data_IF_591271953903
#
_entry.id   IF_591271953903
#
_cell.length_a   1.000
_cell.length_b   1.000
_cell.length_c   1.000
_cell.angle_alpha   90.00
_cell.angle_beta   90.00
_cell.angle_gamma   90.00
#
_symmetry.space_group_name_H-M   'P 1'
#
loop_
_entity.id
_entity.type
_entity.pdbx_description
1 polymer ?
#
# COMPACT_ATOMS: atom_id res chain seq x y z
N UNK A 1 11.97 17.22 -8.11
CA UNK A 1 11.75 15.77 -8.28
C UNK A 1 10.06 15.58 -8.67
N UNK A 2 9.74 15.31 -9.43
CA UNK A 2 8.42 14.45 -9.47
C UNK A 2 7.95 13.74 -8.55
N UNK A 3 6.61 14.24 -8.24
CA UNK A 3 6.00 13.37 -7.15
C UNK A 3 5.13 13.22 -7.23
N UNK A 4 4.76 11.71 -7.15
CA UNK A 4 4.31 10.34 -7.55
C UNK A 4 3.16 10.22 -6.64
N UNK A 5 1.88 9.75 -6.78
CA UNK A 5 0.41 9.47 -6.21
C UNK A 5 -0.19 8.39 -6.16
N UNK A 6 -1.14 7.80 -5.02
CA UNK A 6 -1.99 6.82 -5.60
C UNK A 6 -3.49 7.28 -5.23
N UNK A 7 -4.25 7.37 -6.19
CA UNK A 7 -5.56 7.84 -5.53
C UNK A 7 -6.65 5.96 -5.06
N UNK A 8 -6.85 6.46 -4.35
CA UNK A 8 -7.98 4.89 -3.39
C UNK A 8 -9.43 5.18 -3.49
N UNK A 9 -10.19 4.86 -3.64
CA UNK A 9 -11.65 4.19 -3.93
C UNK A 9 -12.21 3.36 -3.67
N UNK A 10 -11.30 2.05 -3.18
CA UNK A 10 -11.72 1.11 -2.77
C UNK A 10 -11.60 0.69 -1.31
N UNK A 11 -10.87 1.75 -0.29
CA UNK A 11 -10.21 1.58 1.27
C UNK A 11 -9.25 1.00 0.72
N UNK A 12 -8.18 0.01 0.12
CA UNK A 12 -7.36 -0.70 -0.07
C UNK A 12 -6.32 -0.54 -1.49
N UNK A 13 -5.34 -1.09 -1.47
CA UNK A 13 -4.54 -0.99 -2.73
C UNK A 13 -3.99 -2.58 -2.93
N UNK A 14 -4.10 -3.52 -4.09
CA UNK A 14 -3.29 -4.46 -4.64
C UNK A 14 -1.82 -4.06 -5.18
N UNK A 15 -0.87 -5.06 -4.33
CA UNK A 15 0.54 -5.12 -5.17
C UNK A 15 0.65 -6.31 -4.93
N UNK A 16 0.15 -6.82 -6.69
CA UNK A 16 0.89 -8.14 -7.21
C UNK A 16 0.93 -7.73 -8.97
N UNK A 17 1.06 -9.28 -9.68
CA UNK A 17 1.31 -9.24 -11.15
C UNK A 17 -0.47 -8.68 -11.72
N UNK A 18 -0.26 -7.45 -12.20
CA UNK A 18 -1.43 -6.89 -12.93
C UNK A 18 -2.33 -8.93 -13.86
N UNK A 19 -2.37 -9.73 -14.31
CA UNK A 19 -2.65 -10.74 -14.97
C UNK A 19 -3.41 -11.35 -14.21
N UNK A 20 -2.86 -11.69 -12.59
CA UNK A 20 -3.94 -11.86 -11.55
C UNK A 20 -5.28 -11.29 -11.39
N UNK A 21 -5.46 -10.33 -11.92
CA UNK A 21 -6.37 -9.45 -11.55
C UNK A 21 -7.14 -8.59 -12.57
N UNK A 22 -6.76 -8.17 -13.92
CA UNK A 22 -7.09 -7.27 -14.58
C UNK A 22 -7.26 -8.39 -15.87
N UNK A 23 -7.54 -9.60 -16.27
CA UNK A 23 -7.20 -10.63 -17.32
C UNK A 23 -8.29 -11.51 -17.12
N UNK A 24 -8.81 -12.18 -18.31
CA UNK A 24 -9.21 -13.41 -18.10
C UNK A 24 -8.78 -14.78 -18.63
N UNK A 25 -7.35 -14.32 -18.53
CA UNK A 25 -6.13 -15.48 -19.39
C UNK A 25 -5.30 -16.02 -18.04
N UNK A 26 -5.63 -15.84 -16.55
CA UNK A 26 -4.62 -15.68 -15.43
C UNK A 26 -5.44 -16.86 -14.73
N UNK A 27 -4.38 -18.12 -14.47
CA UNK A 27 -5.22 -18.90 -13.45
C UNK A 27 -5.54 -18.98 -11.94
N UNK A 28 -5.43 -17.69 -11.28
CA UNK A 28 -5.85 -16.98 -9.89
C UNK A 28 -6.42 -16.30 -10.01
N UNK A 29 -7.12 -15.89 -11.44
CA UNK A 29 -7.89 -14.63 -10.95
C UNK A 29 -9.32 -14.37 -10.17
N UNK A 30 -9.32 -12.83 -9.88
CA UNK A 30 -11.10 -13.33 -9.50
C UNK A 30 -11.92 -12.56 -10.61
N UNK A 31 -13.36 -13.36 -10.68
CA UNK A 31 -14.22 -12.98 -11.68
C UNK A 31 -15.18 -11.94 -11.40
N UNK A 32 -15.07 -11.49 -9.86
CA UNK A 32 -15.90 -10.22 -9.31
C UNK A 32 -15.02 -9.99 -8.19
N UNK A 33 -15.42 -8.40 -8.02
CA UNK A 33 -14.96 -7.83 -6.90
C UNK A 33 -15.99 -7.12 -6.18
N UNK A 34 -17.13 -7.69 -5.57
CA UNK A 34 -17.90 -8.25 -4.56
C UNK A 34 -18.28 -9.44 -4.29
N UNK A 35 -18.18 -10.31 -5.04
CA UNK A 35 -18.35 -11.60 -4.64
C UNK A 35 -17.53 -12.74 -4.36
N UNK A 36 -16.52 -12.10 -5.08
CA UNK A 36 -15.33 -13.15 -5.24
C UNK A 36 -14.18 -12.52 -4.46
N UNK A 37 -13.42 -11.15 -4.69
CA UNK A 37 -12.36 -10.78 -4.35
C UNK A 37 -12.55 -10.08 -2.87
N UNK A 38 -14.00 -9.52 -2.34
CA UNK A 38 -14.02 -8.65 -0.95
C UNK A 38 -14.17 -10.25 0.08
N UNK A 39 -14.95 -11.08 -0.53
CA UNK A 39 -15.73 -12.26 0.25
C UNK A 39 -14.25 -12.80 0.88
N UNK A 40 -13.24 -12.57 0.30
CA UNK A 40 -11.51 -13.12 0.62
C UNK A 40 -10.99 -12.62 1.62
N UNK A 41 -11.71 -11.02 1.96
CA UNK A 41 -10.99 -9.82 2.56
C UNK A 41 -11.04 -10.42 4.15
N UNK A 42 -9.98 -10.55 4.98
CA UNK A 42 -10.34 -10.39 6.64
C UNK A 42 -10.04 -9.02 7.45
N UNK A 43 -11.19 -8.49 6.90
CA UNK A 43 -11.40 -7.19 7.52
C UNK A 43 -10.71 -7.09 9.02
N UNK A 44 -10.09 -7.81 9.70
CA UNK A 44 -9.91 -7.74 10.97
C UNK A 44 -8.29 -7.26 10.76
N UNK A 45 -7.85 -7.51 9.49
CA UNK A 45 -6.43 -7.66 8.92
C UNK A 45 -6.08 -6.28 8.14
N UNK A 46 -4.99 -5.42 8.51
CA UNK A 46 -4.15 -4.20 7.50
C UNK A 46 -3.64 -5.31 6.25
N UNK A 47 -3.04 -6.50 5.95
CA UNK A 47 -2.40 -7.09 4.89
C UNK A 47 -3.12 -8.46 4.83
N UNK A 48 -3.78 -8.84 3.56
CA UNK A 48 -4.61 -9.31 3.22
C UNK A 48 -3.57 -10.34 1.89
N UNK A 49 -4.17 -11.58 1.66
CA UNK A 49 -3.79 -12.69 0.74
C UNK A 49 -5.23 -13.19 0.40
N UNK A 50 -5.71 -12.74 -0.77
CA UNK A 50 -7.03 -13.06 -0.86
C UNK A 50 -6.58 -13.98 -2.37
N UNK A 51 -5.58 -14.12 -2.88
CA UNK A 51 -5.32 -15.11 -3.94
C UNK A 51 -4.58 -16.12 -3.68
N UNK A 52 -4.12 -16.17 -2.52
CA UNK A 52 -3.29 -16.92 -1.37
C UNK A 52 -1.61 -16.18 -1.57
N UNK A 53 -0.90 -17.29 -0.50
CA UNK A 53 0.63 -16.82 -0.63
C UNK A 53 1.67 -16.84 -1.71
N UNK A 54 1.98 -15.65 -1.91
CA UNK A 54 2.92 -14.83 -2.88
C UNK A 54 2.60 -14.14 -4.64
N UNK A 55 0.86 -14.63 -4.18
CA UNK A 55 0.49 -14.09 -5.99
C UNK A 55 0.23 -12.41 -5.88
N UNK A 56 -0.29 -11.70 -4.51
CA UNK A 56 -0.42 -10.34 -4.09
C UNK A 56 -0.35 -10.13 -3.25
N UNK A 57 -0.69 -8.74 -2.70
CA UNK A 57 -0.88 -8.40 -1.15
C UNK A 57 -2.14 -7.32 -1.32
N UNK A 58 -3.35 -7.44 -0.67
CA UNK A 58 -4.48 -6.33 -0.37
C UNK A 58 -3.78 -5.71 0.59
N UNK A 59 -3.36 -4.22 0.72
CA UNK A 59 -2.99 -3.27 2.05
C UNK A 59 -3.82 -2.78 2.23
N UNK A 60 -5.05 -2.60 3.59
CA UNK A 60 -5.74 -1.57 3.84
C UNK A 60 -5.26 0.01 4.01
N UNK A 61 -5.80 1.15 3.36
CA UNK A 61 -4.96 2.42 2.96
C UNK A 61 -5.06 3.07 3.77
N UNK A 62 -4.88 3.01 5.21
CA UNK A 62 -4.88 3.23 6.63
C UNK A 62 -6.42 4.05 7.27
N UNK A 63 -6.31 5.02 6.32
CA UNK A 63 -7.53 6.17 6.66
C UNK A 63 -9.05 5.50 5.37
N UNK A 64 -8.56 4.98 4.77
CA UNK A 64 -9.58 3.87 3.66
C UNK A 64 -9.26 4.81 2.09
N UNK A 65 -10.40 5.90 1.62
CA UNK A 65 -10.17 6.29 0.10
C UNK A 65 -9.15 7.56 0.61
N UNK A 66 -8.62 8.31 -0.64
CA UNK A 66 -8.02 9.11 -0.27
C UNK A 66 -6.82 9.20 -1.81
N UNK A 67 -5.93 9.98 -1.53
CA UNK A 67 -4.71 10.64 -2.29
C UNK A 67 -3.41 10.35 -1.42
N UNK A 68 -2.90 9.00 -1.80
CA UNK A 68 -1.60 9.03 -1.21
C UNK A 68 -0.09 9.29 -1.72
N UNK A 69 0.59 9.97 -1.18
CA UNK A 69 1.64 10.15 -1.97
C UNK A 69 2.75 8.56 -1.85
N UNK A 70 3.55 8.83 -3.46
CA UNK A 70 3.92 7.42 -3.60
C UNK A 70 6.03 8.57 -3.47
N UNK A 71 6.84 7.34 -3.35
CA UNK A 71 8.11 7.62 -3.39
C UNK A 71 8.67 6.47 -4.16
N UNK A 72 9.57 6.70 -4.88
CA UNK A 72 10.16 5.87 -5.94
C UNK A 72 11.31 6.21 -5.89
N UNK A 73 12.01 4.81 -5.33
CA UNK A 73 13.96 5.16 -5.32
C UNK A 73 14.24 3.99 -6.77
N UNK A 74 14.87 5.06 -7.25
CA UNK A 74 15.71 4.20 -8.35
C UNK A 74 17.08 3.93 -8.17
N UNK A 75 17.39 2.85 -8.44
CA UNK A 75 19.43 2.16 -8.48
C UNK A 75 19.53 2.94 -9.35
N UNK A 76 21.13 3.96 -8.53
CA UNK A 76 21.60 4.40 -9.79
C UNK A 76 22.90 3.92 -10.80
N UNK A 77 22.91 2.81 -10.61
CA UNK A 77 23.68 1.94 -11.59
C UNK A 77 22.41 1.35 -12.45
N UNK A 78 21.79 0.95 -12.47
CA UNK A 78 21.20 -0.11 -13.72
C UNK A 78 19.65 1.37 -13.98
N UNK A 79 19.54 2.00 -13.68
CA UNK A 79 18.67 2.87 -13.84
C UNK A 79 17.00 2.12 -13.71
N UNK A 80 16.38 1.51 -13.21
CA UNK A 80 15.68 0.20 -13.02
C UNK A 80 15.20 0.96 -11.41
N UNK A 81 13.94 0.83 -10.78
CA UNK A 81 13.34 0.91 -9.45
C UNK A 81 13.72 -0.03 -8.53
N UNK A 82 14.26 0.47 -7.51
CA UNK A 82 14.42 -0.01 -6.64
C UNK A 82 13.66 -0.11 -5.25
N UNK A 83 12.87 0.74 -5.14
CA UNK A 83 11.84 0.73 -3.97
C UNK A 83 10.80 1.59 -4.49
N UNK A 84 9.24 1.26 -3.72
CA UNK A 84 8.46 2.27 -4.04
C UNK A 84 7.83 2.06 -2.48
N UNK A 85 7.10 3.36 -2.25
CA UNK A 85 7.33 3.66 -0.63
C UNK A 85 5.90 4.52 -1.30
N UNK A 86 4.67 3.89 0.02
CA UNK A 86 3.38 4.64 0.16
C UNK A 86 3.31 5.02 1.16
N UNK A 87 3.06 5.91 1.81
CA UNK A 87 2.90 6.69 3.23
C UNK A 87 1.47 7.27 3.29
N UNK A 88 1.12 6.38 3.96
CA UNK A 88 -0.42 6.11 4.51
C UNK A 88 -0.94 7.01 5.52
N UNK A 89 0.27 6.67 6.76
CA UNK A 89 0.03 7.61 8.05
C UNK A 89 1.50 8.93 8.21
N UNK A 90 1.27 9.84 8.48
CA UNK A 90 2.80 10.45 8.56
C UNK A 90 3.56 9.80 10.25
N UNK A 91 4.79 9.27 10.69
CA UNK A 91 4.90 9.19 11.73
C UNK A 91 4.99 9.91 12.42
N UNK A 92 4.15 10.16 13.93
CA UNK A 92 4.26 11.56 14.75
C UNK A 92 5.03 11.48 15.67
N UNK A 93 6.39 12.54 15.08
CA UNK A 93 7.14 12.52 15.97
C UNK A 93 6.64 13.46 17.53
N UNK A 94 6.86 12.79 19.03
CA UNK A 94 6.62 12.75 20.01
C UNK A 94 7.71 14.55 20.33
N UNK A 95 7.25 15.81 20.13
CA UNK A 95 7.98 16.63 20.21
C UNK A 95 8.35 16.68 22.04
N UNK A 96 8.65 15.65 22.44
CA UNK A 96 8.66 15.80 24.28
C UNK A 96 10.27 16.00 24.48
N UNK A 97 11.22 16.42 24.11
CA UNK A 97 12.05 17.27 24.78
C UNK A 97 12.73 18.21 24.54
N UNK A 98 11.43 19.89 24.50
CA UNK A 98 11.83 20.68 25.57
C UNK A 98 11.02 21.01 26.69
N UNK A 99 11.28 20.86 27.94
CA UNK A 99 11.68 21.81 28.85
C UNK A 99 12.40 21.38 30.42
N UNK A 100 13.26 22.50 30.78
CA UNK A 100 13.74 22.32 31.80
C UNK A 100 14.47 22.07 32.78
N UNK A 101 15.93 22.11 32.84
CA UNK A 101 16.64 22.89 34.12
C UNK A 101 17.98 23.18 33.56
N UNK A 102 18.01 24.24 32.89
CA UNK A 102 19.29 25.07 33.92
C UNK A 102 19.30 25.65 34.29
N UNK A 103 19.84 26.30 35.88
CA UNK A 103 19.64 27.06 36.70
C UNK A 103 19.32 26.38 37.89
N UNK A 104 20.37 25.78 38.78
CA UNK A 104 20.97 26.39 40.14
C UNK A 104 21.40 25.59 40.97
#
# INVERSE_FOLDING_TARGET
>A
MEQHYVNVDAGCIWIGDPCYVLGNDASSRVNDWVDDFCEKLDYDKNVNQPLGKGVGLCIDSGYGDGRYPVEVEVDTFSGRVKSVTISFIEDHYDDDDEENNDDW
#
